data_IF_467504723297
#
_entry.id   IF_467504723297
#
_cell.length_a   1.000
_cell.length_b   1.000
_cell.length_c   1.000
_cell.angle_alpha   90.00
_cell.angle_beta   90.00
_cell.angle_gamma   90.00
#
_symmetry.space_group_name_H-M   'P 1'
#
loop_
_entity.id
_entity.type
_entity.pdbx_description
1 polymer ?
#
# COMPACT_ATOMS: atom_id res chain seq x y z
N UNK A 1 -61.90 -11.20 -23.07
CA UNK A 1 -62.62 -11.55 -22.18
C UNK A 1 -61.94 -12.96 -21.13
N UNK A 2 -61.41 -12.57 -19.84
CA UNK A 2 -61.25 -13.16 -18.79
C UNK A 2 -60.39 -12.62 -17.89
N UNK A 3 -59.93 -12.02 -16.88
CA UNK A 3 -58.61 -12.29 -15.96
C UNK A 3 -58.51 -13.13 -15.15
N UNK A 4 -57.20 -13.06 -15.19
CA UNK A 4 -56.18 -13.94 -14.20
C UNK A 4 -55.62 -12.91 -13.28
N UNK A 5 -56.01 -12.39 -12.27
CA UNK A 5 -55.53 -12.04 -11.11
C UNK A 5 -55.68 -12.84 -9.65
N UNK A 6 -54.43 -12.36 -9.10
CA UNK A 6 -53.79 -12.44 -7.91
C UNK A 6 -53.86 -14.34 -6.91
N UNK A 7 -52.98 -15.08 -7.23
CA UNK A 7 -52.87 -15.88 -5.70
C UNK A 7 -51.94 -15.28 -5.01
N UNK A 8 -51.35 -14.11 -4.80
CA UNK A 8 -49.83 -14.17 -4.40
C UNK A 8 -50.07 -13.73 -2.84
N UNK A 9 -51.26 -13.12 -2.24
CA UNK A 9 -51.60 -12.56 -0.85
C UNK A 9 -51.55 -13.51 0.35
N UNK A 10 -52.14 -14.77 -0.24
CA UNK A 10 -52.71 -15.56 0.60
C UNK A 10 -51.41 -16.15 1.14
N UNK A 11 -50.22 -16.26 0.88
CA UNK A 11 -49.27 -16.60 1.14
C UNK A 11 -48.15 -15.70 2.21
N UNK A 12 -48.49 -14.34 1.96
CA UNK A 12 -48.52 -13.68 3.17
C UNK A 12 -48.54 -13.37 4.40
N UNK A 13 -49.43 -13.86 4.42
CA UNK A 13 -50.64 -13.69 5.43
C UNK A 13 -50.47 -14.66 6.98
N UNK A 14 -49.87 -16.51 6.31
CA UNK A 14 -49.81 -17.05 7.04
C UNK A 14 -48.51 -17.40 7.48
N UNK A 15 -47.61 -16.81 7.26
CA UNK A 15 -45.84 -16.36 7.66
C UNK A 15 -46.11 -15.42 9.08
N UNK A 16 -47.45 -14.54 8.85
CA UNK A 16 -47.13 -13.52 9.78
C UNK A 16 -48.07 -13.90 11.42
N UNK A 17 -48.52 -15.27 11.28
CA UNK A 17 -49.21 -15.71 12.40
C UNK A 17 -48.57 -16.91 13.26
N UNK A 18 -47.13 -17.27 12.64
CA UNK A 18 -46.49 -18.01 13.52
C UNK A 18 -45.54 -17.74 13.70
N UNK A 19 -45.45 -16.09 13.89
CA UNK A 19 -44.05 -15.57 14.67
C UNK A 19 -44.35 -14.78 16.16
N UNK A 20 -45.53 -15.04 16.76
CA UNK A 20 -46.48 -14.36 17.33
C UNK A 20 -46.53 -15.34 18.98
N UNK A 21 -46.27 -16.73 18.88
CA UNK A 21 -46.81 -17.92 19.82
C UNK A 21 -45.60 -17.95 20.00
N UNK A 22 -44.35 -17.53 20.22
CA UNK A 22 -43.07 -18.20 20.97
C UNK A 22 -42.30 -17.43 21.54
N UNK A 23 -43.30 -16.11 22.28
CA UNK A 23 -43.04 -15.44 23.53
C UNK A 23 -43.77 -15.09 24.58
N UNK A 24 -44.17 -16.23 25.48
CA UNK A 24 -44.71 -16.36 26.92
C UNK A 24 -44.70 -17.82 27.11
N UNK A 25 -43.64 -18.20 27.79
CA UNK A 25 -43.10 -19.29 28.71
C UNK A 25 -41.83 -19.83 29.30
N UNK A 26 -41.23 -18.76 30.52
CA UNK A 26 -40.13 -19.39 31.37
C UNK A 26 -40.15 -18.43 32.07
N UNK A 27 -40.61 -18.29 33.29
CA UNK A 27 -40.49 -17.14 34.47
C UNK A 27 -41.00 -18.45 35.55
N UNK A 28 -39.60 -18.82 35.92
CA UNK A 28 -39.58 -19.66 37.37
C UNK A 28 -38.28 -20.37 37.40
N UNK A 29 -37.25 -19.63 38.08
CA UNK A 29 -36.91 -19.92 38.96
C UNK A 29 -35.87 -19.01 39.88
N UNK A 30 -35.51 -19.19 41.01
CA UNK A 30 -35.30 -17.81 41.91
C UNK A 30 -33.87 -17.61 42.18
N UNK A 31 -33.34 -16.44 42.42
CA UNK A 31 -32.08 -16.17 42.82
C UNK A 31 -31.02 -16.72 43.40
N UNK A 32 -29.95 -17.72 42.58
CA UNK A 32 -29.08 -18.31 43.07
C UNK A 32 -27.94 -17.19 43.32
N UNK A 33 -27.29 -16.61 44.51
CA UNK A 33 -26.08 -15.77 44.61
C UNK A 33 -24.62 -16.62 43.98
N UNK A 34 -24.64 -15.90 42.63
CA UNK A 34 -23.37 -16.24 42.10
C UNK A 34 -22.35 -15.42 42.39
N UNK A 35 -21.54 -15.12 42.94
CA UNK A 35 -20.14 -14.75 43.45
C UNK A 35 -19.73 -13.87 41.68
N UNK A 36 -19.50 -13.04 41.30
CA UNK A 36 -18.87 -12.47 40.07
C UNK A 36 -17.72 -13.36 40.26
N UNK A 37 -17.23 -14.01 39.02
CA UNK A 37 -15.64 -14.43 38.60
C UNK A 37 -14.90 -13.21 38.59
N UNK A 38 -14.35 -12.69 38.91
CA UNK A 38 -13.23 -11.53 38.54
C UNK A 38 -13.12 -11.21 37.05
N UNK A 39 -13.76 -10.56 36.31
CA UNK A 39 -12.63 -9.99 35.37
C UNK A 39 -11.53 -9.96 34.92
N UNK A 40 -10.58 -10.55 34.60
CA UNK A 40 -9.14 -10.66 34.04
C UNK A 40 -8.90 -9.11 33.72
N UNK A 41 -8.31 -8.64 34.60
CA UNK A 41 -7.48 -6.94 34.65
C UNK A 41 -7.10 -6.97 33.47
N UNK A 42 -6.97 -6.54 31.98
CA UNK A 42 -6.23 -6.27 31.08
C UNK A 42 -5.40 -5.27 31.51
N UNK A 43 -4.47 -5.95 31.88
CA UNK A 43 -2.98 -5.08 31.98
C UNK A 43 -2.53 -4.25 30.94
N UNK A 44 -2.38 -3.13 30.66
CA UNK A 44 -2.47 -2.42 29.58
C UNK A 44 -1.12 -2.73 29.32
N UNK A 45 -0.97 -2.98 28.05
CA UNK A 45 1.02 -3.29 27.76
C UNK A 45 1.74 -2.47 27.32
N UNK A 46 2.97 -2.81 28.26
CA UNK A 46 3.74 -1.42 28.70
C UNK A 46 4.33 -0.91 27.33
N UNK A 47 4.42 0.11 26.66
CA UNK A 47 4.94 0.49 25.53
C UNK A 47 6.31 -0.14 25.16
N UNK A 48 6.38 -0.71 24.34
CA UNK A 48 7.70 -1.43 23.96
C UNK A 48 8.74 0.27 23.53
N UNK A 49 9.35 0.65 24.35
CA UNK A 49 9.96 1.41 24.27
C UNK A 49 11.16 1.48 23.52
N UNK A 50 11.35 0.95 22.06
CA UNK A 50 12.46 0.75 21.47
C UNK A 50 12.64 0.47 20.22
N UNK A 51 13.52 0.84 19.40
CA UNK A 51 13.71 0.53 17.95
C UNK A 51 14.24 -0.30 17.54
N UNK A 52 13.34 -1.44 16.58
CA UNK A 52 13.45 -2.21 16.19
C UNK A 52 14.61 -2.37 14.59
N UNK A 53 15.60 -3.04 14.64
CA UNK A 53 16.51 -2.92 13.47
C UNK A 53 16.33 -4.83 13.17
N UNK A 54 16.23 -4.67 12.02
CA UNK A 54 15.67 -5.91 11.08
C UNK A 54 17.15 -6.02 9.82
N UNK A 55 18.31 -6.73 10.55
CA UNK A 55 18.79 -7.50 9.43
C UNK A 55 18.97 -8.46 8.96
N UNK A 56 19.46 -8.89 7.51
CA UNK A 56 19.47 -10.55 7.00
C UNK A 56 20.42 -9.99 5.67
N UNK A 57 20.56 -11.30 5.18
CA UNK A 57 20.90 -11.55 3.92
C UNK A 57 20.35 -12.52 2.59
N UNK A 58 20.18 -12.28 1.54
CA UNK A 58 19.14 -12.41 0.60
C UNK A 58 20.20 -13.27 -0.53
N UNK A 59 20.42 -14.30 -0.43
CA UNK A 59 20.77 -15.18 -1.28
C UNK A 59 19.89 -16.23 -2.61
N UNK A 60 20.77 -16.56 -3.63
CA UNK A 60 20.01 -16.89 -4.65
C UNK A 60 20.19 -18.74 -4.06
N UNK A 61 19.67 -19.61 -4.81
CA UNK A 61 19.65 -21.10 -4.67
C UNK A 61 21.38 -21.47 -4.48
N UNK A 62 21.47 -20.75 -5.38
CA UNK A 62 23.25 -21.26 -5.78
C UNK A 62 24.03 -20.46 -4.73
N UNK A 63 23.42 -19.98 -3.89
CA UNK A 63 24.61 -19.18 -2.42
C UNK A 63 24.59 -17.83 -3.30
N UNK A 64 24.51 -17.61 -4.14
CA UNK A 64 25.11 -16.21 -4.79
C UNK A 64 23.73 -14.63 -4.29
N UNK A 65 24.62 -14.11 -3.76
CA UNK A 65 23.96 -12.62 -3.34
C UNK A 65 23.25 -12.32 -4.08
N UNK A 66 22.04 -11.68 -3.69
CA UNK A 66 21.08 -11.22 -4.84
C UNK A 66 20.87 -9.85 -4.22
N UNK A 67 22.21 -8.87 -5.42
CA UNK A 67 22.08 -7.32 -5.08
C UNK A 67 20.81 -6.59 -5.59
N UNK A 68 20.71 -5.43 -4.91
CA UNK A 68 19.32 -4.36 -5.15
C UNK A 68 18.36 -5.13 -5.08
N UNK A 69 17.46 -6.53 -4.51
CA UNK A 69 16.75 -6.98 -3.76
C UNK A 69 15.79 -5.81 -3.08
N UNK A 70 14.50 -5.24 -3.27
CA UNK A 70 14.35 -4.39 -2.62
C UNK A 70 13.67 -4.90 -1.19
N UNK A 71 13.26 -4.90 -0.26
CA UNK A 71 13.13 -5.15 1.15
C UNK A 71 12.26 -4.73 1.56
N UNK A 72 10.62 -4.83 1.68
CA UNK A 72 9.62 -3.68 2.54
C UNK A 72 9.02 -4.35 3.45
N UNK A 73 9.10 -3.47 4.51
CA UNK A 73 8.14 -3.84 5.85
C UNK A 73 6.69 -4.01 5.41
N UNK A 74 5.79 -5.05 5.51
CA UNK A 74 4.73 -4.96 5.21
C UNK A 74 3.65 -4.44 5.79
N UNK A 75 2.67 -3.53 5.41
CA UNK A 75 1.97 -2.70 6.14
C UNK A 75 2.07 -1.38 6.48
N UNK A 76 3.87 -1.47 6.50
CA UNK A 76 4.24 0.31 6.87
C UNK A 76 4.86 0.90 5.12
N UNK A 77 5.49 1.84 5.26
CA UNK A 77 6.11 2.34 4.06
C UNK A 77 7.60 2.42 4.32
N UNK A 78 7.88 1.77 5.38
CA UNK A 78 9.73 1.01 5.70
C UNK A 78 10.04 0.12 4.70
N UNK A 79 11.19 0.74 3.81
CA UNK A 79 11.74 -0.29 2.79
C UNK A 79 13.00 -0.16 2.76
N UNK A 80 13.84 -0.70 2.65
CA UNK A 80 15.39 -0.94 2.36
C UNK A 80 15.89 -1.99 0.79
N UNK A 81 17.07 -1.69 0.60
CA UNK A 81 17.63 -2.63 -0.66
C UNK A 81 18.66 -3.70 0.06
N UNK A 82 19.07 -4.63 -0.76
CA UNK A 82 20.27 -5.10 -0.54
C UNK A 82 21.11 -4.77 -1.17
N UNK A 83 22.11 -4.92 -0.25
CA UNK A 83 23.86 -4.39 -0.71
C UNK A 83 24.28 -5.32 -1.68
N UNK A 84 25.48 -5.13 -2.50
CA UNK A 84 25.80 -5.90 -3.40
C UNK A 84 26.77 -7.56 -2.61
N UNK A 85 26.47 -7.58 -1.81
CA UNK A 85 27.01 -8.74 -0.92
C UNK A 85 25.34 -9.44 -0.28
N UNK A 86 24.27 -8.85 -1.07
CA UNK A 86 23.09 -9.46 -0.37
C UNK A 86 22.69 -9.08 1.14
N UNK A 87 23.54 -8.12 1.67
CA UNK A 87 22.87 -7.68 2.96
C UNK A 87 21.82 -6.47 3.17
N UNK A 88 21.44 -6.56 3.97
CA UNK A 88 19.97 -5.10 4.19
C UNK A 88 19.86 -5.27 5.98
N UNK A 89 19.78 -3.50 6.22
CA UNK A 89 19.22 -3.65 7.55
C UNK A 89 18.49 -2.41 7.41
N UNK A 90 17.02 -2.98 7.97
CA UNK A 90 15.96 -2.03 8.33
C UNK A 90 15.35 -1.46 9.32
N UNK A 91 15.61 -0.50 9.93
CA UNK A 91 15.44 0.16 10.83
C UNK A 91 13.85 0.55 11.28
N UNK A 92 13.06 0.12 12.23
CA UNK A 92 11.71 0.27 12.55
C UNK A 92 12.05 0.97 13.52
N UNK A 93 11.18 2.37 13.27
CA UNK A 93 11.14 3.55 14.48
C UNK A 93 10.02 2.96 15.75
N UNK A 94 10.45 3.11 16.87
CA UNK A 94 9.45 2.76 17.57
C UNK A 94 8.07 2.88 17.28
N UNK A 95 7.57 4.29 16.79
CA UNK A 95 6.00 4.43 16.58
C UNK A 95 5.58 3.72 15.52
N UNK A 96 6.07 3.07 14.83
CA UNK A 96 5.98 2.07 13.75
C UNK A 96 5.79 0.64 14.41
N UNK A 97 6.53 0.45 15.27
CA UNK A 97 6.84 -0.99 16.25
C UNK A 97 5.38 -0.86 16.92
N UNK A 98 4.69 -0.08 17.53
CA UNK A 98 3.36 -0.02 18.48
C UNK A 98 2.63 0.00 17.11
N UNK A 99 2.68 0.37 15.93
CA UNK A 99 1.52 -0.08 14.57
C UNK A 99 1.75 -1.32 14.09
N UNK A 100 2.47 -2.05 14.75
CA UNK A 100 2.45 -3.69 14.38
C UNK A 100 1.55 -4.12 14.90
N UNK A 101 0.47 -5.21 14.10
CA UNK A 101 -0.43 -5.94 14.50
C UNK A 101 0.08 -6.82 15.60
N UNK A 102 -0.18 -6.77 17.32
CA UNK A 102 0.29 -7.57 18.16
C UNK A 102 -0.01 -8.72 18.13
N UNK A 103 -0.89 -9.23 17.15
CA UNK A 103 -1.42 -10.84 17.31
C UNK A 103 -1.33 -11.32 15.71
N UNK A 104 -0.50 -10.82 15.68
CA UNK A 104 0.10 -10.77 13.82
C UNK A 104 1.15 -11.10 13.46
N UNK A 105 1.87 -12.07 12.56
CA UNK A 105 3.29 -12.43 12.21
C UNK A 105 3.87 -10.74 11.35
N UNK A 106 5.06 -10.70 11.81
CA UNK A 106 5.45 -9.16 10.88
C UNK A 106 6.19 -9.88 9.92
N UNK A 107 5.85 -9.57 8.58
CA UNK A 107 6.13 -9.89 7.07
C UNK A 107 6.71 -8.67 6.58
N UNK A 108 7.83 -9.53 5.79
CA UNK A 108 8.48 -8.87 5.09
C UNK A 108 8.31 -9.09 3.86
N UNK A 109 8.12 -7.98 2.81
CA UNK A 109 7.88 -8.44 0.74
C UNK A 109 9.35 -8.35 -0.17
N UNK A 110 9.78 -9.20 -0.04
CA UNK A 110 11.03 -8.78 -1.07
C UNK A 110 10.56 -9.27 -2.68
N UNK A 111 11.08 -8.58 -3.29
CA UNK A 111 11.09 -8.10 -4.57
C UNK A 111 12.25 -7.54 -5.54
N UNK A 112 12.75 -8.21 -6.23
CA UNK A 112 13.56 -8.46 -7.11
C UNK A 112 13.49 -8.55 -8.75
N UNK A 113 13.83 -8.43 -9.70
CA UNK A 113 13.71 -8.03 -11.14
C UNK A 113 14.14 -9.96 -11.75
N UNK A 114 12.78 -10.07 -12.49
CA UNK A 114 13.02 -12.03 -12.78
C UNK A 114 13.06 -12.86 -11.86
N UNK A 115 12.88 -12.32 -10.85
CA UNK A 115 11.59 -13.15 -9.54
C UNK A 115 10.56 -12.39 -8.61
N UNK A 116 9.88 -13.73 -8.42
CA UNK A 116 8.18 -13.20 -8.22
C UNK A 116 8.23 -12.45 -7.14
N UNK A 117 7.73 -11.64 -6.45
CA UNK A 117 7.61 -10.93 -5.07
C UNK A 117 7.06 -12.10 -4.01
N UNK A 118 7.48 -12.04 -2.84
CA UNK A 118 7.47 -13.24 -2.13
C UNK A 118 7.81 -12.56 -0.47
N UNK A 119 6.44 -12.78 0.47
CA UNK A 119 6.41 -13.03 1.80
C UNK A 119 7.40 -13.69 2.84
N UNK A 120 7.90 -12.88 3.51
CA UNK A 120 9.25 -13.49 4.79
C UNK A 120 8.10 -13.38 5.78
N UNK A 121 7.85 -14.35 6.49
CA UNK A 121 7.30 -14.19 8.23
C UNK A 121 8.51 -13.87 9.32
N UNK A 122 8.94 -13.03 10.17
CA UNK A 122 9.80 -12.73 10.95
C UNK A 122 9.28 -13.74 12.33
N UNK A 123 8.45 -14.02 12.65
CA UNK A 123 7.73 -13.99 14.02
C UNK A 123 6.42 -14.05 14.14
N UNK A 124 5.95 -14.78 14.63
CA UNK A 124 4.44 -15.00 15.28
C UNK A 124 4.00 -14.10 15.56
N UNK A 125 4.70 -13.42 16.54
CA UNK A 125 4.51 -12.18 17.24
C UNK A 125 5.33 -10.62 17.63
N UNK A 126 4.83 -9.37 16.93
CA UNK A 126 5.91 -8.62 17.46
C UNK A 126 6.56 -8.48 18.75
N UNK A 127 6.24 -8.44 19.73
CA UNK A 127 6.76 -8.79 20.98
C UNK A 127 8.03 -9.52 21.53
N UNK A 128 7.90 -10.30 20.68
CA UNK A 128 9.60 -11.44 20.22
C UNK A 128 10.58 -11.17 19.83
N UNK A 129 9.79 -10.00 19.12
CA UNK A 129 11.00 -8.72 18.52
C UNK A 129 12.28 -8.07 18.88
N UNK A 130 11.93 -7.60 20.19
CA UNK A 130 12.91 -6.41 20.92
C UNK A 130 14.17 -7.16 20.88
N UNK A 131 14.98 -6.27 19.96
CA UNK A 131 16.47 -5.90 19.77
C UNK A 131 16.55 -6.16 18.36
N UNK A 132 18.29 -7.21 17.76
CA UNK A 132 18.31 -7.07 16.29
C UNK A 132 18.19 -8.75 16.33
N UNK A 133 16.82 -9.00 15.12
CA UNK A 133 16.35 -9.97 14.07
C UNK A 133 17.16 -10.23 13.46
N UNK A 134 18.40 -11.02 13.42
CA UNK A 134 19.22 -11.94 12.16
C UNK A 134 18.20 -13.01 11.41
N UNK A 135 18.04 -12.36 9.93
CA UNK A 135 17.63 -13.16 9.05
C UNK A 135 18.52 -13.69 7.84
N UNK A 136 18.72 -14.65 7.69
CA UNK A 136 18.94 -15.41 6.31
C UNK A 136 18.12 -15.84 5.37
N UNK A 137 17.85 -15.66 4.32
CA UNK A 137 16.72 -15.87 3.38
C UNK A 137 17.18 -16.30 1.86
N UNK A 138 16.78 -17.67 1.78
CA UNK A 138 18.07 -18.21 0.64
C UNK A 138 16.27 -18.00 -0.23
N UNK A 139 16.40 -17.52 -1.80
CA UNK A 139 15.69 -17.04 -2.73
C UNK A 139 15.13 -18.29 -3.72
N UNK A 140 14.36 -19.40 -4.24
CA UNK A 140 14.85 -20.08 -5.58
C UNK A 140 13.15 -19.79 -6.40
N UNK A 141 13.61 -20.56 -7.30
CA UNK A 141 11.97 -20.68 -8.20
C UNK A 141 11.32 -21.53 -7.63
N UNK A 142 10.54 -21.02 -6.64
CA UNK A 142 9.14 -21.43 -5.55
C UNK A 142 9.11 -21.88 -4.36
N UNK A 143 10.36 -21.85 -3.99
CA UNK A 143 10.45 -21.84 -2.47
C UNK A 143 11.36 -20.63 -1.76
N UNK A 144 11.05 -20.24 -0.72
CA UNK A 144 11.88 -19.68 0.56
C UNK A 144 12.45 -20.28 1.96
N UNK A 145 13.83 -20.50 2.37
CA UNK A 145 13.64 -21.17 3.06
C UNK A 145 14.11 -19.86 3.95
N UNK A 146 13.84 -19.57 5.43
CA UNK A 146 13.78 -18.44 6.71
C UNK A 146 14.89 -19.48 7.23
N UNK A 147 15.98 -19.29 7.30
CA UNK A 147 16.66 -19.59 8.29
C UNK A 147 16.79 -18.40 9.55
N UNK A 148 16.42 -18.83 10.84
CA UNK A 148 15.97 -17.77 11.90
C UNK A 148 17.43 -18.35 12.67
N UNK A 149 18.85 -17.87 12.58
CA UNK A 149 19.39 -17.58 13.71
C UNK A 149 19.18 -16.77 15.27
N UNK A 150 18.12 -18.05 16.28
CA UNK A 150 17.78 -17.33 17.79
C UNK A 150 18.94 -16.67 18.16
N UNK A 151 19.31 -15.26 18.24
CA UNK A 151 20.02 -14.45 18.78
C UNK A 151 19.67 -14.69 20.71
N UNK A 152 20.44 -15.45 20.82
CA UNK A 152 20.24 -15.76 22.98
C UNK A 152 20.10 -14.62 23.17
N UNK A 153 19.49 -14.24 24.01
CA UNK A 153 19.25 -13.29 24.75
C UNK A 153 20.50 -13.65 25.82
N UNK A 154 21.41 -12.80 26.12
CA UNK A 154 22.25 -13.16 26.50
C UNK A 154 21.13 -13.00 27.73
N UNK A 155 21.84 -14.08 29.19
CA UNK A 155 21.31 -13.85 30.46
C UNK A 155 22.00 -12.97 30.87
N UNK A 156 21.13 -11.63 31.18
CA UNK A 156 21.57 -10.85 32.70
C UNK A 156 21.86 -11.44 33.71
N UNK A 157 23.19 -12.77 34.26
CA UNK A 157 23.57 -13.04 34.99
C UNK A 157 24.82 -12.34 35.35
N UNK A 158 25.17 -11.68 36.73
CA UNK A 158 25.83 -10.93 37.27
C UNK A 158 27.22 -12.24 36.94
N UNK A 159 28.11 -12.05 35.93
CA UNK A 159 29.13 -12.42 35.89
C UNK A 159 30.11 -11.49 36.40
N UNK A 160 30.32 -11.38 38.15
CA UNK A 160 31.24 -11.18 38.92
C UNK A 160 32.63 -11.61 38.01
N UNK A 161 33.23 -10.50 36.74
CA UNK A 161 34.67 -10.97 36.30
C UNK A 161 35.96 -10.99 37.37
N UNK A 162 36.76 -10.90 37.90
CA UNK A 162 38.41 -10.79 38.40
C UNK A 162 38.91 -9.89 37.68
N UNK A 163 38.75 -8.43 38.26
CA UNK A 163 40.11 -7.52 37.38
C UNK A 163 40.79 -8.17 37.18
N UNK A 164 40.82 -7.48 35.39
CA UNK A 164 42.53 -7.76 34.65
C UNK A 164 43.24 -6.83 35.53
N UNK A 165 44.58 -7.45 35.87
CA UNK A 165 45.84 -6.13 36.05
C UNK A 165 45.64 -4.81 35.38
N UNK A 166 46.20 -3.53 36.00
CA UNK A 166 46.05 -2.88 35.23
C UNK A 166 47.77 -2.80 33.99
N UNK A 167 47.22 -2.00 32.73
CA UNK A 167 47.96 -2.18 31.87
C UNK A 167 49.17 -1.40 32.04
N UNK A 168 50.06 -1.68 31.64
CA UNK A 168 51.39 -1.71 31.52
C UNK A 168 51.42 0.37 31.38
N UNK A 169 52.34 1.12 31.60
CA UNK A 169 52.49 2.34 31.61
C UNK A 169 52.84 2.65 29.59
N UNK A 170 52.67 3.37 29.00
CA UNK A 170 53.05 3.55 27.81
C UNK A 170 54.32 3.60 27.42
N UNK A 171 55.18 3.18 26.67
CA UNK A 171 56.60 3.60 26.31
C UNK A 171 56.78 5.56 25.81
N UNK A 172 57.69 5.97 26.20
CA UNK A 172 57.83 7.44 26.04
C UNK A 172 57.78 7.68 24.88
N UNK A 173 57.28 8.90 24.45
CA UNK A 173 57.11 9.31 23.25
C UNK A 173 58.87 9.45 22.26
N UNK A 174 58.76 9.51 21.37
CA UNK A 174 60.07 9.63 20.86
C UNK A 174 60.17 11.32 20.43
N UNK A 175 61.79 11.77 20.48
CA UNK A 175 61.72 13.29 20.53
C UNK A 175 61.45 13.84 18.87
N UNK A 176 60.64 14.82 19.40
CA UNK A 176 60.49 15.40 17.63
C UNK A 176 61.13 15.89 16.99
N UNK A 177 61.20 16.02 14.94
CA UNK A 177 62.21 15.75 14.43
C UNK A 177 62.23 17.62 14.20
N UNK A 178 63.85 17.51 13.76
CA UNK A 178 64.48 19.07 13.36
C UNK A 178 63.77 19.84 13.16
N UNK A 179 63.36 20.87 13.15
CA UNK A 179 62.79 21.97 11.76
C UNK A 179 63.61 22.39 10.69
N UNK A 180 62.83 22.16 9.30
CA UNK A 180 63.47 22.33 7.94
C UNK A 180 64.55 23.30 7.85
N UNK A 181 65.57 23.58 7.41
CA UNK A 181 66.27 24.99 6.79
C UNK A 181 64.86 25.83 6.29
N UNK A 182 65.77 26.82 6.42
CA UNK A 182 64.44 28.54 6.30
C UNK A 182 64.73 28.68 4.36
N UNK A 183 63.51 28.79 3.61
CA UNK A 183 63.82 28.69 2.69
C UNK A 183 63.98 29.76 1.73
N UNK A 184 64.87 29.75 0.53
CA UNK A 184 65.16 31.28 0.08
C UNK A 184 64.49 32.30 -0.01
N UNK A 185 64.75 33.41 -0.14
CA UNK A 185 63.72 34.66 -0.46
C UNK A 185 63.25 34.59 -1.98
N UNK A 186 61.62 34.95 -2.42
CA UNK A 186 61.50 34.97 -3.35
C UNK A 186 61.67 35.80 -4.17
N UNK A 187 61.82 35.86 -5.67
CA UNK A 187 62.04 36.94 -6.56
C UNK A 187 61.10 38.08 -6.35
N UNK A 188 61.78 39.40 -6.34
CA UNK A 188 61.09 40.95 -6.43
C UNK A 188 59.52 40.51 -7.42
N UNK A 189 58.32 41.13 -7.21
CA UNK A 189 57.75 40.71 -7.59
C UNK A 189 57.85 42.22 -9.30
N UNK A 190 56.93 41.37 -10.28
CA UNK A 190 56.79 42.28 -11.58
C UNK A 190 55.99 43.15 -11.05
N UNK A 191 56.13 44.71 -11.94
CA UNK A 191 54.91 45.80 -11.32
C UNK A 191 53.56 45.51 -12.06
N UNK A 192 52.89 46.23 -11.33
CA UNK A 192 51.41 46.04 -11.09
C UNK A 192 50.68 46.56 -12.38
N UNK A 193 49.68 45.11 -12.66
CA UNK A 193 49.02 45.50 -13.45
C UNK A 193 47.84 46.03 -13.45
N UNK A 194 47.62 47.46 -14.76
CA UNK A 194 46.51 48.07 -14.73
C UNK A 194 45.04 47.50 -14.15
N UNK A 195 44.27 48.10 -13.16
CA UNK A 195 43.32 47.88 -12.58
C UNK A 195 42.20 47.38 -13.39
N UNK A 196 41.69 45.87 -12.81
CA UNK A 196 40.59 45.20 -13.88
C UNK A 196 39.45 45.92 -13.64
N UNK A 197 38.53 46.16 -14.84
CA UNK A 197 37.67 46.85 -14.89
C UNK A 197 36.49 45.98 -13.76
N UNK A 198 35.58 47.15 -13.04
CA UNK A 198 34.65 46.23 -12.05
C UNK A 198 34.26 45.31 -11.97
N UNK A 199 33.72 44.49 -11.14
CA UNK A 199 33.50 43.04 -11.59
C UNK A 199 31.66 43.47 -11.91
N UNK A 200 31.38 43.03 -12.51
CA UNK A 200 29.84 42.38 -13.06
C UNK A 200 29.02 42.03 -11.46
N UNK A 201 27.81 43.10 -11.03
CA UNK A 201 27.23 42.54 -10.13
C UNK A 201 26.90 41.15 -10.10
N UNK A 202 27.17 41.00 -8.75
CA UNK A 202 26.81 39.21 -8.52
C UNK A 202 25.49 38.42 -8.87
N UNK A 203 25.21 37.46 -9.63
CA UNK A 203 23.65 36.84 -10.47
C UNK A 203 23.43 37.07 -9.07
N UNK A 204 21.75 37.51 -9.19
CA UNK A 204 20.86 37.66 -7.67
C UNK A 204 20.76 36.07 -7.43
N UNK A 205 21.05 35.96 -6.21
CA UNK A 205 20.66 34.71 -5.58
C UNK A 205 19.60 33.68 -6.26
N UNK A 206 20.47 32.21 -6.32
CA UNK A 206 18.78 31.80 -7.08
C UNK A 206 17.95 31.70 -5.47
N UNK A 207 16.51 31.52 -6.17
CA UNK A 207 15.31 31.42 -5.30
C UNK A 207 15.72 30.50 -4.34
N UNK A 208 15.73 30.37 -2.97
CA UNK A 208 15.93 29.22 -2.13
C UNK A 208 15.13 28.21 -2.83
N UNK A 209 16.46 27.22 -2.98
CA UNK A 209 15.29 25.65 -3.15
C UNK A 209 14.37 25.38 -2.42
N UNK A 210 13.13 25.30 -2.59
CA UNK A 210 12.50 24.95 -1.69
C UNK A 210 12.77 23.50 -1.22
N UNK A 211 12.65 23.26 0.42
CA UNK A 211 13.37 21.54 0.79
C UNK A 211 12.47 20.61 -0.29
N UNK A 212 13.46 19.94 -1.39
CA UNK A 212 13.27 19.06 -2.06
C UNK A 212 11.80 18.37 -1.27
N UNK A 213 10.68 18.41 -1.70
CA UNK A 213 9.46 17.90 -0.91
C UNK A 213 9.53 16.73 -1.21
N UNK A 214 9.40 15.85 0.00
CA UNK A 214 9.76 14.91 0.55
C UNK A 214 8.59 14.25 -0.60
N UNK A 215 9.60 12.85 -1.33
CA UNK A 215 8.91 12.25 -2.21
C UNK A 215 7.91 11.21 -1.37
N UNK A 216 7.05 11.12 -0.41
CA UNK A 216 5.93 10.32 -0.23
C UNK A 216 5.95 9.06 -1.47
N UNK A 217 6.46 7.81 -0.83
CA UNK A 217 6.14 6.83 -2.04
C UNK A 217 4.79 6.73 -2.43
N UNK A 218 4.47 7.10 -3.73
CA UNK A 218 3.11 6.69 -4.06
C UNK A 218 2.87 5.58 -4.15
N UNK A 219 1.84 4.88 -3.70
CA UNK A 219 1.42 3.53 -3.92
C UNK A 219 1.30 2.57 -5.23
N UNK A 220 1.93 2.05 -5.70
CA UNK A 220 1.92 1.36 -7.10
C UNK A 220 0.86 0.92 -7.29
N UNK A 221 -0.06 0.55 -8.44
CA UNK A 221 -1.33 0.24 -9.37
C UNK A 221 -0.12 -1.39 -9.74
N UNK A 222 -0.48 -2.53 -9.18
CA UNK A 222 -0.26 -3.52 -10.67
C UNK A 222 -0.04 -3.41 -12.01
N UNK A 223 1.31 -3.37 -12.18
CA UNK A 223 1.58 -3.27 -13.86
C UNK A 223 2.19 -4.61 -14.29
N UNK A 224 1.56 -5.12 -15.91
CA UNK A 224 0.45 -4.64 -16.35
C UNK A 224 -0.51 -5.30 -15.62
N UNK A 225 -2.10 -4.39 -16.12
CA UNK A 225 -2.80 -4.15 -14.97
C UNK A 225 -3.43 -5.70 -15.66
N UNK A 226 -4.23 -5.89 -14.49
CA UNK A 226 -5.21 -7.62 -14.52
C UNK A 226 -6.33 -7.49 -15.73
N UNK A 227 -6.70 -8.65 -16.10
CA UNK A 227 -7.37 -8.51 -17.28
C UNK A 227 -8.76 -7.89 -16.40
N UNK A 228 -9.31 -6.85 -17.12
CA UNK A 228 -10.72 -6.12 -16.79
C UNK A 228 -12.21 -6.88 -17.49
N UNK A 229 -12.90 -7.02 -17.15
CA UNK A 229 -14.24 -7.65 -17.65
C UNK A 229 -14.80 -6.84 -18.76
N UNK A 230 -14.38 -5.62 -18.96
CA UNK A 230 -14.13 -4.84 -20.30
C UNK A 230 -13.65 -3.42 -19.89
N UNK A 231 -13.30 -2.93 -21.47
CA UNK A 231 -12.34 -1.53 -21.25
C UNK A 231 -12.24 -0.57 -22.42
N UNK A 232 -12.43 0.72 -22.45
CA UNK A 232 -12.61 1.84 -23.24
C UNK A 232 -11.34 2.61 -23.20
N UNK A 233 -10.96 2.71 -24.48
CA UNK A 233 -10.21 4.20 -24.57
C UNK A 233 -10.80 5.73 -24.64
N UNK A 234 -10.87 6.62 -23.73
CA UNK A 234 -11.15 8.14 -23.86
C UNK A 234 -11.68 8.18 -25.02
N UNK A 235 -12.42 8.95 -25.21
CA UNK A 235 -12.60 9.74 -26.63
C UNK A 235 -11.63 11.21 -26.73
N UNK A 236 -11.02 10.99 -27.62
CA UNK A 236 -10.04 12.49 -27.81
C UNK A 236 -10.57 13.97 -27.45
N UNK A 237 -12.09 13.48 -27.73
CA UNK A 237 -12.31 15.20 -27.41
C UNK A 237 -12.05 15.11 -25.98
N UNK A 238 -12.02 14.33 -25.12
CA UNK A 238 -12.15 14.30 -23.23
C UNK A 238 -10.61 14.72 -23.35
N UNK A 239 -9.58 14.73 -24.27
CA UNK A 239 -8.32 14.82 -23.87
C UNK A 239 -8.21 16.13 -24.62
N UNK A 240 -8.87 16.43 -25.52
CA UNK A 240 -8.58 17.72 -25.92
C UNK A 240 -8.23 18.81 -25.48
N UNK A 241 -6.53 19.91 -25.73
CA UNK A 241 -6.18 20.90 -25.11
C UNK A 241 -5.57 20.53 -23.56
N UNK A 242 -5.32 19.54 -23.20
CA UNK A 242 -4.59 18.73 -21.94
C UNK A 242 -3.25 19.25 -22.34
N UNK A 243 -2.40 19.71 -21.57
CA UNK A 243 -1.24 19.77 -21.50
C UNK A 243 0.02 18.86 -20.21
N UNK A 244 -0.51 18.38 -19.17
CA UNK A 244 -0.20 17.90 -18.40
C UNK A 244 -1.24 16.49 -17.80
N UNK A 245 -0.73 15.52 -16.89
CA UNK A 245 -1.87 14.73 -16.44
C UNK A 245 -2.69 15.14 -15.58
N UNK A 246 -2.96 16.33 -15.05
CA UNK A 246 -3.50 16.92 -14.02
C UNK A 246 -4.76 17.41 -14.82
N UNK A 247 -4.16 17.96 -15.77
CA UNK A 247 -5.89 18.26 -16.43
C UNK A 247 -6.71 17.07 -16.79
N UNK A 248 -5.95 15.69 -17.25
CA UNK A 248 -7.10 14.90 -17.34
C UNK A 248 -7.67 14.65 -16.17
N UNK A 249 -7.01 14.60 -15.03
CA UNK A 249 -6.81 14.29 -13.45
C UNK A 249 -8.83 15.33 -13.20
N UNK A 250 -8.25 16.64 -13.74
CA UNK A 250 -9.27 17.59 -13.09
C UNK A 250 -10.60 17.43 -13.85
N UNK A 251 -10.31 16.96 -15.24
CA UNK A 251 -11.78 16.12 -16.02
C UNK A 251 -12.74 15.21 -15.59
N UNK A 252 -11.67 14.01 -15.12
CA UNK A 252 -12.06 12.62 -14.96
C UNK A 252 -12.79 13.29 -13.15
N UNK A 253 -12.07 13.90 -12.25
CA UNK A 253 -13.21 14.37 -11.23
C UNK A 253 -14.11 15.31 -11.31
N UNK A 254 -13.94 15.93 -12.39
CA UNK A 254 -15.16 16.55 -12.60
C UNK A 254 -16.55 15.37 -13.03
N UNK A 255 -16.50 14.46 -14.14
CA UNK A 255 -17.19 13.94 -14.23
C UNK A 255 -17.29 12.77 -13.56
N UNK A 256 -16.63 12.21 -12.68
CA UNK A 256 -16.93 11.57 -11.92
C UNK A 256 -17.96 12.42 -10.72
N UNK A 257 -17.57 13.44 -10.17
CA UNK A 257 -18.21 14.15 -9.12
C UNK A 257 -20.35 14.40 -9.95
N UNK A 258 -19.94 14.31 -11.31
CA UNK A 258 -21.40 14.49 -11.43
C UNK A 258 -21.97 13.11 -11.34
N UNK A 259 -21.34 12.21 -11.57
CA UNK A 259 -21.51 10.94 -11.85
C UNK A 259 -22.23 10.13 -10.13
N UNK A 260 -21.79 11.49 -9.17
CA UNK A 260 -21.56 11.06 -8.02
C UNK A 260 -20.77 10.40 -7.19
N UNK A 261 -19.84 9.72 -7.80
CA UNK A 261 -19.10 9.51 -7.38
C UNK A 261 -17.58 10.33 -6.36
N UNK A 262 -17.77 9.89 -5.21
CA UNK A 262 -16.71 10.83 -4.15
C UNK A 262 -15.42 9.77 -3.72
N UNK A 263 -14.24 10.28 -3.31
CA UNK A 263 -12.91 9.74 -3.08
C UNK A 263 -12.48 8.81 -4.13
N UNK A 264 -12.29 8.97 -4.91
CA UNK A 264 -10.95 8.24 -5.97
C UNK A 264 -9.99 8.10 -5.14
N UNK A 265 -9.43 6.86 -5.43
CA UNK A 265 -8.06 6.64 -5.05
C UNK A 265 -7.11 6.40 -5.84
N UNK A 266 -5.65 7.00 -5.90
CA UNK A 266 -4.67 7.36 -6.97
C UNK A 266 -3.55 6.25 -6.55
N UNK A 267 -2.97 5.79 -7.36
CA UNK A 267 -1.82 5.09 -7.83
C UNK A 267 -0.74 5.55 -8.62
N UNK A 268 0.67 4.96 -8.47
CA UNK A 268 1.77 5.36 -9.60
C UNK A 268 1.36 4.44 -10.91
N UNK A 269 1.23 4.50 -12.03
CA UNK A 269 1.74 3.14 -12.71
C UNK A 269 2.70 3.78 -14.14
N UNK A 270 3.61 2.96 -14.71
CA UNK A 270 4.58 3.77 -15.33
C UNK A 270 4.01 4.10 -16.50
N UNK A 271 4.86 5.69 -16.07
CA UNK A 271 4.89 7.37 -16.76
C UNK A 271 3.20 7.52 -16.58
N UNK A 272 2.79 7.64 -15.49
CA UNK A 272 1.43 8.11 -15.34
C UNK A 272 0.96 7.65 -13.77
N UNK A 273 -0.36 7.98 -13.97
CA UNK A 273 -1.25 7.59 -12.89
C UNK A 273 -2.72 6.64 -12.91
N UNK A 274 -2.86 5.45 -11.78
CA UNK A 274 -4.51 4.79 -12.19
C UNK A 274 -5.37 5.57 -10.94
N UNK A 275 -6.22 6.08 -11.54
CA UNK A 275 -7.61 6.90 -10.90
C UNK A 275 -8.18 5.49 -10.67
N UNK A 276 -8.69 4.85 -9.24
CA UNK A 276 -9.91 3.97 -8.99
C UNK A 276 -10.94 4.87 -8.66
N UNK A 277 -12.19 3.92 -9.07
CA UNK A 277 -13.50 4.82 -7.89
C UNK A 277 -13.87 3.52 -7.18
N UNK A 278 -14.82 3.94 -6.39
CA UNK A 278 -15.45 3.27 -5.11
C UNK A 278 -15.96 2.00 -5.83
N UNK A 279 -16.17 1.59 -5.21
CA UNK A 279 -17.19 0.10 -5.56
C UNK A 279 -18.86 0.49 -5.43
N UNK A 280 -19.60 0.30 -6.75
CA UNK A 280 -20.66 0.71 -6.94
C UNK A 280 -21.58 -0.65 -6.95
N UNK A 281 -23.04 -0.94 -6.44
CA UNK A 281 -23.62 -2.09 -6.32
C UNK A 281 -24.76 -1.60 -7.71
N UNK A 282 -24.93 -3.07 -8.26
CA UNK A 282 -25.85 -3.05 -9.41
C UNK A 282 -26.67 -3.90 -9.46
N UNK A 283 -28.14 -3.32 -10.01
CA UNK A 283 -29.02 -4.35 -10.05
C UNK A 283 -29.09 -5.61 -11.02
N UNK A 284 -30.10 -6.02 -11.06
CA UNK A 284 -30.48 -7.13 -11.97
C UNK A 284 -30.21 -6.42 -13.64
N UNK A 285 -29.62 -5.68 -13.95
CA UNK A 285 -29.94 -4.46 -14.90
C UNK A 285 -28.54 -4.22 -15.34
N UNK A 286 -27.77 -3.98 -14.38
CA UNK A 286 -26.22 -3.56 -14.50
C UNK A 286 -26.86 -1.83 -14.62
N UNK A 287 -27.72 -1.58 -13.79
CA UNK A 287 -27.92 -0.06 -13.99
C UNK A 287 -27.41 0.23 -11.82
N UNK A 288 -27.19 1.31 -11.93
CA UNK A 288 -26.45 1.62 -10.46
C UNK A 288 -28.05 1.47 -9.51
N UNK A 289 -27.76 0.85 -8.16
CA UNK A 289 -29.15 0.87 -7.52
C UNK A 289 -29.23 1.96 -6.92
N UNK A 290 -30.48 2.70 -6.61
CA UNK A 290 -30.35 3.69 -6.19
C UNK A 290 -29.79 4.25 -4.57
N UNK A 291 -29.82 5.29 -4.57
CA UNK A 291 -29.36 5.87 -2.86
C UNK A 291 -30.44 5.18 -2.19
N UNK A 292 -29.89 5.01 -0.94
CA UNK A 292 -28.50 4.72 -0.54
C UNK A 292 -28.03 3.75 -0.97
N UNK A 293 -28.12 2.50 -1.55
CA UNK A 293 -27.96 1.49 -1.54
C UNK A 293 -26.54 1.10 -2.88
N UNK A 294 -26.34 2.56 -3.64
CA UNK A 294 -26.02 2.51 -4.63
C UNK A 294 -24.43 2.26 -4.36
N UNK A 295 -23.58 2.73 -3.03
CA UNK A 295 -22.42 2.56 -2.79
C UNK A 295 -22.35 0.86 -1.66
N UNK A 296 -21.48 0.18 -1.95
CA UNK A 296 -21.10 -0.85 -0.88
C UNK A 296 -20.70 0.20 0.31
N UNK A 297 -21.22 -0.66 1.57
CA UNK A 297 -21.07 0.17 2.76
C UNK A 297 -19.77 0.26 3.38
N UNK A 298 -18.84 1.72 3.66
CA UNK A 298 -17.67 1.90 4.40
C UNK A 298 -17.16 1.08 5.95
N UNK A 299 -17.14 -0.13 6.01
CA UNK A 299 -16.15 -0.27 7.02
C UNK A 299 -15.50 -1.74 7.37
N UNK A 300 -14.24 -1.28 7.56
CA UNK A 300 -13.30 -1.27 8.87
C UNK A 300 -12.08 -0.82 8.77
N UNK A 301 -11.28 0.23 9.76
CA UNK A 301 -10.24 0.03 9.31
C UNK A 301 -9.23 -0.86 10.84
N UNK A 302 -8.73 -2.23 10.01
CA UNK A 302 -8.00 -2.96 10.93
C UNK A 302 -8.55 -4.41 10.60
N UNK A 303 -9.15 -4.58 10.31
CA UNK A 303 -9.95 -6.20 9.71
C UNK A 303 -9.43 -6.88 8.70
N UNK A 304 -8.97 -8.40 8.53
CA UNK A 304 -8.47 -8.70 7.33
C UNK A 304 -9.53 -8.38 6.09
N UNK A 305 -8.81 -8.33 4.64
CA UNK A 305 -9.24 -8.00 3.44
C UNK A 305 -10.67 -9.58 3.07
N UNK A 306 -10.41 -10.72 4.15
CA UNK A 306 -11.54 -11.25 3.71
C UNK A 306 -12.96 -11.13 4.86
N UNK A 307 -12.24 -10.72 5.53
CA UNK A 307 -13.50 -10.53 6.72
C UNK A 307 -14.46 -8.89 5.85
N UNK A 308 -13.68 -8.30 5.33
CA UNK A 308 -14.39 -6.93 4.59
C UNK A 308 -15.09 -6.97 3.19
N UNK A 309 -14.60 -8.47 2.74
CA UNK A 309 -15.82 -8.84 1.75
C UNK A 309 -16.81 -10.06 2.41
N UNK A 310 -16.26 -10.74 3.54
CA UNK A 310 -17.19 -11.44 4.33
C UNK A 310 -18.29 -10.48 4.89
N UNK A 311 -18.50 -9.83 4.75
CA UNK A 311 -19.07 -8.92 5.48
C UNK A 311 -20.23 -7.90 4.66
N UNK A 312 -19.60 -7.71 3.14
CA UNK A 312 -20.23 -7.29 1.80
C UNK A 312 -21.29 -8.61 2.17
N UNK A 313 -20.06 -9.77 1.99
CA UNK A 313 -20.87 -10.72 1.65
C UNK A 313 -21.84 -11.23 2.68
N UNK A 314 -22.27 -11.12 3.94
CA UNK A 314 -23.23 -11.17 5.01
C UNK A 314 -24.19 -10.43 4.83
N UNK A 315 -24.33 -9.94 4.10
CA UNK A 315 -25.68 -8.70 3.98
C UNK A 315 -26.44 -8.96 2.64
N UNK A 316 -25.83 -8.85 1.22
CA UNK A 316 -26.36 -8.34 0.39
C UNK A 316 -25.67 -9.65 -0.77
N UNK A 317 -26.84 -10.09 -1.37
CA UNK A 317 -26.48 -10.59 -2.61
C UNK A 317 -26.78 -9.89 -3.93
N UNK A 318 -25.95 -9.72 -5.08
CA UNK A 318 -25.86 -9.03 -6.00
C UNK A 318 -24.40 -8.94 -6.57
N UNK A 319 -24.43 -7.68 -7.83
CA UNK A 319 -23.24 -7.42 -8.88
C UNK A 319 -23.27 -5.97 -8.82
N UNK A 320 -21.68 -5.96 -8.45
CA UNK A 320 -20.51 -4.59 -8.41
C UNK A 320 -19.70 -4.71 -9.59
N UNK A 321 -19.50 -3.24 -9.82
CA UNK A 321 -18.53 -2.92 -10.16
C UNK A 321 -17.86 -2.12 -10.04
N UNK A 322 -16.16 -1.84 -10.35
CA UNK A 322 -15.12 -0.62 -10.11
C UNK A 322 -14.88 -0.02 -11.31
N UNK A 323 -14.24 1.23 -11.53
CA UNK A 323 -13.78 1.37 -12.81
C UNK A 323 -12.33 2.18 -12.04
N UNK A 324 -11.18 2.00 -12.95
CA UNK A 324 -10.12 1.99 -13.14
C UNK A 324 -9.51 3.01 -14.28
N UNK A 325 -9.36 4.01 -14.10
CA UNK A 325 -8.67 5.12 -15.21
C UNK A 325 -7.55 5.00 -14.95
N UNK A 326 -6.27 4.37 -15.92
CA UNK A 326 -5.36 4.21 -16.38
C UNK A 326 -5.25 5.57 -17.23
N UNK A 327 -4.13 6.41 -16.97
CA UNK A 327 -3.55 7.57 -17.65
C UNK A 327 -2.07 7.39 -17.85
N UNK A 328 -1.53 7.18 -18.64
CA UNK A 328 -0.44 7.05 -19.18
C UNK A 328 0.29 6.99 -20.65
N UNK A 329 1.46 7.50 -21.14
CA UNK A 329 1.86 7.12 -22.25
C UNK A 329 2.32 5.69 -22.97
N UNK A 330 2.47 5.18 -21.83
CA UNK A 330 3.06 3.76 -22.03
C UNK A 330 1.83 2.83 -22.48
N UNK A 331 2.17 2.39 -23.80
CA UNK A 331 1.16 0.95 -24.37
C UNK A 331 1.26 -0.06 -23.48
N UNK A 332 0.11 -0.34 -23.37
CA UNK A 332 0.00 -2.04 -22.06
C UNK A 332 -1.40 -2.85 -23.03
N UNK A 333 -0.65 -4.53 -22.67
CA UNK A 333 -1.70 -5.15 -22.70
C UNK A 333 -2.18 -5.53 -21.22
N UNK A 334 -3.40 -6.04 -21.26
CA UNK A 334 -4.45 -6.59 -19.83
C UNK A 334 -2.92 -7.74 -19.39
N UNK A 335 -2.41 -8.00 -18.10
CA UNK A 335 -2.10 -9.60 -17.96
C UNK A 335 -2.87 -10.81 -18.18
N UNK A 336 -2.40 -11.52 -18.80
CA UNK A 336 -3.11 -12.88 -19.01
C UNK A 336 -3.59 -13.41 -17.01
N UNK A 337 -3.49 -13.42 -16.10
CA UNK A 337 -3.81 -13.37 -15.18
C UNK A 337 -5.14 -12.83 -14.84
N UNK A 338 -6.23 -13.11 -14.17
CA UNK A 338 -7.23 -12.66 -13.99
C UNK A 338 -6.66 -11.95 -12.45
N UNK A 339 -7.06 -10.19 -12.14
CA UNK A 339 -7.28 -9.95 -10.87
C UNK A 339 -7.39 -11.08 -9.97
N UNK A 340 -7.04 -11.61 -8.92
CA UNK A 340 -7.29 -11.86 -7.92
C UNK A 340 -7.82 -11.05 -6.87
N UNK A 341 -9.22 -11.78 -6.24
CA UNK A 341 -10.06 -11.22 -5.82
C UNK A 341 -9.11 -10.32 -4.48
N UNK A 342 -8.22 -10.52 -3.72
CA UNK A 342 -7.32 -9.75 -3.02
C UNK A 342 -6.41 -8.91 -3.73
N UNK A 343 -6.07 -8.92 -4.94
CA UNK A 343 -5.50 -7.52 -5.52
C UNK A 343 -6.66 -6.68 -6.00
N UNK A 344 -7.74 -6.99 -6.30
CA UNK A 344 -8.98 -5.73 -6.32
C UNK A 344 -8.89 -4.73 -5.87
N UNK A 345 -9.05 -5.46 -4.14
CA UNK A 345 -9.57 -4.79 -2.88
C UNK A 345 -8.47 -4.36 -2.60
N UNK A 346 -7.16 -4.43 -2.94
CA UNK A 346 -5.86 -3.44 -2.42
C UNK A 346 -6.26 -2.47 -3.09
N UNK A 347 -6.30 -2.08 -3.65
CA UNK A 347 -7.08 -0.91 -4.97
C UNK A 347 -7.85 0.28 -4.04
N UNK A 348 -8.57 -0.36 -3.23
CA UNK A 348 -9.40 0.54 -2.81
C UNK A 348 -9.19 1.04 -1.49
N UNK A 349 -8.18 0.66 -0.85
CA UNK A 349 -7.99 0.49 0.56
C UNK A 349 -6.90 1.72 0.90
N UNK A 350 -5.63 1.22 -0.49
CA UNK A 350 -4.34 1.90 0.33
C UNK A 350 -3.65 3.08 -1.01
N UNK A 351 -4.88 4.13 -1.53
CA UNK A 351 -4.04 4.47 -2.70
C UNK A 351 -4.35 6.13 -2.17
N UNK A 352 -3.69 6.86 -2.78
CA UNK A 352 -3.57 8.59 -2.29
C UNK A 352 -5.13 8.75 -2.45
N UNK A 353 -5.62 10.03 -1.33
CA UNK A 353 -6.90 10.72 -1.75
C UNK A 353 -7.20 11.63 -3.09
N UNK A 354 -5.23 12.30 -3.24
CA UNK A 354 -4.99 13.37 -3.93
C UNK A 354 -4.42 13.08 -5.08
N UNK A 355 -4.23 13.14 -6.69
CA UNK A 355 -2.87 12.88 -7.14
C UNK A 355 -1.92 13.68 -6.73
N UNK A 356 -0.70 12.90 -6.58
CA UNK A 356 0.73 14.08 -6.07
C UNK A 356 0.88 14.74 -7.10
N UNK A 357 1.63 15.90 -6.66
CA UNK A 357 1.82 17.09 -8.09
C UNK A 357 3.59 16.49 -8.75
N UNK A 358 3.54 15.44 -8.03
CA UNK A 358 4.88 14.88 -9.11
C UNK A 358 4.22 14.00 -10.48
N UNK A 359 3.17 13.37 -10.21
CA UNK A 359 2.30 12.73 -11.26
C UNK A 359 1.54 13.75 -12.00
N UNK A 360 1.19 14.62 -11.79
CA UNK A 360 0.15 15.73 -12.27
C UNK A 360 0.96 16.44 -13.22
N UNK A 361 2.19 16.90 -12.54
CA UNK A 361 3.42 17.62 -13.58
C UNK A 361 3.77 17.19 -14.99
N UNK A 362 3.52 15.73 -14.80
CA UNK A 362 3.90 14.79 -15.87
C UNK A 362 3.32 15.05 -17.62
N UNK A 363 3.75 15.48 -18.62
CA UNK A 363 3.54 15.91 -19.56
C UNK A 363 2.03 15.02 -20.17
N UNK A 364 1.25 15.99 -21.04
CA UNK A 364 0.02 15.21 -21.48
C UNK A 364 1.03 15.01 -23.17
N UNK A 365 1.07 14.18 -23.75
CA UNK A 365 1.81 13.78 -25.21
C UNK A 365 0.67 13.21 -25.87
N UNK A 366 1.46 13.31 -27.61
CA UNK A 366 0.57 12.40 -28.73
C UNK A 366 0.40 10.77 -28.43
N UNK A 367 1.39 10.00 -27.55
CA UNK A 367 1.31 8.20 -27.07
C UNK A 367 0.65 8.96 -26.21
N UNK A 368 -0.28 9.75 -25.23
CA UNK A 368 -0.71 9.23 -24.15
C UNK A 368 -1.98 9.16 -23.92
N UNK A 369 -2.52 8.13 -23.87
CA UNK A 369 -3.97 7.25 -23.43
C UNK A 369 -4.38 7.66 -21.96
N UNK A 370 -5.72 7.60 -21.90
CA UNK A 370 -6.91 7.51 -20.91
C UNK A 370 -7.87 6.13 -21.35
N UNK A 371 -7.50 5.39 -20.15
CA UNK A 371 -8.01 4.09 -20.85
C UNK A 371 -9.43 3.72 -19.17
N UNK A 372 -10.15 3.75 -19.46
CA UNK A 372 -11.23 3.04 -18.46
C UNK A 372 -11.23 1.57 -18.53
N UNK A 373 -10.77 0.77 -17.01
CA UNK A 373 -10.75 -0.47 -16.86
C UNK A 373 -11.99 -0.61 -16.00
N UNK A 374 -12.70 -1.44 -16.34
CA UNK A 374 -14.10 -1.64 -16.03
C UNK A 374 -13.95 -3.35 -14.88
N UNK A 375 -14.11 -3.26 -14.04
CA UNK A 375 -13.93 -4.86 -13.31
C UNK A 375 -15.51 -5.06 -12.80
N UNK A 376 -15.56 -6.22 -12.78
CA UNK A 376 -17.34 -6.77 -12.46
C UNK A 376 -17.15 -8.02 -11.78
N UNK A 377 -18.07 -8.21 -10.57
CA UNK A 377 -18.33 -8.98 -9.64
C UNK A 377 -19.54 -9.18 -9.78
N UNK A 378 -19.59 -10.57 -9.67
CA UNK A 378 -20.94 -11.08 -9.33
C UNK A 378 -20.63 -12.13 -7.76
N UNK A 379 -21.93 -12.01 -6.82
CA UNK A 379 -21.76 -12.61 -5.51
C UNK A 379 -23.31 -13.16 -5.56
N UNK A 380 -23.11 -14.61 -5.61
CA UNK A 380 -24.43 -15.57 -5.19
C UNK A 380 -24.74 -15.41 -3.85
N UNK A 381 -26.10 -15.91 -3.53
CA UNK A 381 -26.44 -15.93 -2.48
C UNK A 381 -25.67 -17.10 -1.06
N UNK A 382 -24.96 -17.89 -1.82
CA UNK A 382 -24.48 -18.79 -1.07
C UNK A 382 -22.93 -18.72 -1.52
N UNK A 383 -22.09 -18.22 -2.07
CA UNK A 383 -20.79 -18.45 -3.01
C UNK A 383 -20.32 -17.07 -2.59
N UNK A 384 -18.78 -16.87 -2.27
CA UNK A 384 -18.02 -15.87 -2.90
C UNK A 384 -18.32 -15.01 -4.24
N UNK A 385 -18.21 -14.02 -4.08
CA UNK A 385 -17.71 -13.08 -4.97
C UNK A 385 -16.45 -13.35 -5.70
N UNK A 386 -16.94 -13.23 -6.96
CA UNK A 386 -16.51 -13.98 -8.40
C UNK A 386 -16.23 -13.06 -9.52
N UNK A 387 -14.63 -12.82 -10.06
CA UNK A 387 -14.59 -11.49 -10.97
C UNK A 387 -15.70 -12.13 -12.56
N UNK A 388 -16.60 -11.37 -13.00
CA UNK A 388 -16.64 -11.33 -14.57
C UNK A 388 -15.56 -11.53 -15.64
N UNK A 389 -15.30 -12.86 -16.42
CA UNK A 389 -14.43 -12.25 -17.07
C UNK A 389 -15.01 -11.97 -18.41
N UNK A 390 -16.08 -11.90 -18.59
CA UNK A 390 -16.41 -10.98 -19.94
C UNK A 390 -17.82 -10.19 -19.45
N UNK A 391 -17.35 -9.00 -19.90
CA UNK A 391 -18.68 -7.93 -19.40
C UNK A 391 -19.75 -8.11 -20.71
N UNK A 392 -21.11 -8.36 -20.47
CA UNK A 392 -22.06 -8.14 -21.36
C UNK A 392 -22.25 -6.80 -21.77
N UNK A 393 -21.31 -5.80 -21.54
CA UNK A 393 -21.75 -4.21 -21.51
C UNK A 393 -19.74 -4.02 -22.04
N UNK A 394 -19.71 -2.94 -23.53
CA UNK A 394 -18.54 -2.14 -23.37
C UNK A 394 -18.00 -1.38 -22.26
N UNK A 395 -17.16 -1.22 -21.96
CA UNK A 395 -16.52 -0.61 -21.23
C UNK A 395 -17.15 1.40 -21.34
N UNK A 396 -17.36 1.55 -22.40
CA UNK A 396 -17.97 2.93 -22.57
C UNK A 396 -19.70 2.65 -22.43
N UNK A 397 -20.54 1.90 -22.25
CA UNK A 397 -21.72 1.34 -21.78
C UNK A 397 -21.57 1.67 -20.56
N UNK A 398 -20.78 0.87 -19.96
CA UNK A 398 -20.20 0.67 -18.18
C UNK A 398 -20.71 2.67 -17.68
N UNK A 399 -19.44 3.19 -18.34
CA UNK A 399 -19.15 4.98 -17.91
C UNK A 399 -20.71 5.48 -18.22
N UNK A 400 -21.34 5.04 -19.44
CA UNK A 400 -22.62 5.79 -19.96
C UNK A 400 -24.13 5.42 -18.57
N UNK A 401 -23.93 4.35 -18.04
CA UNK A 401 -24.75 3.46 -16.92
C UNK A 401 -24.40 3.78 -15.50
N UNK A 402 -23.08 4.16 -15.29
CA UNK A 402 -22.19 4.81 -14.58
C UNK A 402 -22.98 6.61 -14.40
N UNK A 403 -23.45 6.94 -15.39
CA UNK A 403 -23.51 8.42 -15.22
C UNK A 403 -22.31 9.05 -15.67
N UNK A 404 -21.07 8.37 -16.34
CA UNK A 404 -19.90 9.11 -15.88
C UNK A 404 -19.33 9.65 -17.59
N UNK A 405 -20.11 11.06 -17.45
CA UNK A 405 -20.06 11.89 -19.02
C UNK A 405 -18.75 12.01 -19.15
N UNK A 406 -18.15 11.78 -20.22
CA UNK A 406 -16.97 12.00 -20.55
C UNK A 406 -17.19 13.41 -21.62
N UNK A 407 -17.21 14.48 -20.74
CA UNK A 407 -17.53 15.95 -21.58
C UNK A 407 -16.13 16.46 -22.15
N UNK A 408 -15.60 17.47 -22.45
CA UNK A 408 -14.58 18.34 -22.37
C UNK A 408 -13.95 19.32 -21.38
#
# INVERSE_FOLDING_TARGET
>A
MTARTCTWWKWLAAVRAAGAAALLLAASAGPGRAQPAARPRIQAATPVTGQLLIRGHVAGQDARAVAGAAVVLVGTALSTTTSASGDFALAVPAAVVGKLPADAPVRLLLTYPGYAARGVELAPRPVDLVGIAQLTVTVGPGAVQVMRTPTKRPPLAGVILPFPPPPSPPPPSPPPPSPPPPSPPPPSPPPPSPPPPPPAPPPAPPPPTSPAAEVLPVPAFPWPPPHPSAFCVLPGRFTAGVRQLSGIDARLRRALAKARFHDPAYYSIPEGFAMVTRIEQLDGKDDPLPEPNRWAPDEVAGSSLADFLSHLVRAHTGRFRVVVFAVTARAFAPAADTASKAQAMAWLRYGMAYLPAALGRLPWTADSHCTALVYEFEKPENRAAALVETSRFSGQQHLAKAGIVLVP
#
